data_IF_918774013146
#
_entry.id   IF_918774013146
#
_cell.length_a   1.000
_cell.length_b   1.000
_cell.length_c   1.000
_cell.angle_alpha   90.00
_cell.angle_beta   90.00
_cell.angle_gamma   90.00
#
_symmetry.space_group_name_H-M   'P 1'
#
loop_
_entity.id
_entity.type
_entity.pdbx_description
1 polymer ?
#
# COMPACT_ATOMS: atom_id res chain seq x y z
N UNK A 1 22.85 -14.75 1.76
CA UNK A 1 22.30 -15.73 2.00
C UNK A 1 21.34 -16.16 2.92
N UNK A 2 19.41 -15.70 2.85
CA UNK A 2 18.69 -15.52 4.19
C UNK A 2 18.98 -17.16 5.38
N UNK A 3 19.12 -17.54 6.55
CA UNK A 3 19.28 -18.21 7.39
C UNK A 3 18.62 -18.98 7.04
N UNK A 4 17.02 -18.77 6.58
CA UNK A 4 16.21 -19.38 6.50
C UNK A 4 16.34 -20.64 5.37
N UNK A 5 17.02 -19.84 4.33
CA UNK A 5 17.40 -20.63 3.28
C UNK A 5 18.46 -21.77 3.84
N UNK A 6 19.52 -21.11 4.35
CA UNK A 6 20.66 -22.23 4.73
C UNK A 6 19.82 -23.51 5.47
N UNK A 7 18.93 -22.90 6.52
CA UNK A 7 18.07 -24.19 7.20
C UNK A 7 17.19 -25.09 6.18
N UNK A 8 16.65 -24.53 5.32
CA UNK A 8 16.19 -25.27 4.64
C UNK A 8 16.80 -26.50 3.49
N UNK A 9 18.25 -26.14 3.07
CA UNK A 9 19.15 -26.72 2.31
C UNK A 9 19.50 -27.62 3.17
N UNK A 10 19.86 -27.71 4.40
CA UNK A 10 20.45 -28.56 5.51
C UNK A 10 19.44 -29.48 5.70
N UNK A 11 18.02 -29.00 5.92
CA UNK A 11 16.80 -30.05 5.86
C UNK A 11 16.28 -31.19 4.81
N UNK A 12 16.38 -30.28 3.49
CA UNK A 12 16.55 -31.30 2.63
C UNK A 12 17.51 -32.40 2.49
N UNK A 13 19.15 -31.89 2.80
CA UNK A 13 20.06 -33.46 2.93
C UNK A 13 19.90 -34.05 3.51
N UNK A 14 19.61 -33.57 4.74
CA UNK A 14 19.39 -34.88 5.56
C UNK A 14 18.08 -35.69 5.37
N UNK A 15 16.91 -34.68 4.79
CA UNK A 15 15.99 -35.85 3.85
C UNK A 15 16.02 -36.58 2.99
N UNK A 16 17.18 -36.27 2.17
CA UNK A 16 18.10 -36.94 1.43
C UNK A 16 18.72 -38.27 1.76
N UNK A 17 19.01 -37.81 2.96
CA UNK A 17 20.53 -39.29 3.67
C UNK A 17 19.41 -40.29 3.98
N UNK A 18 18.41 -39.45 5.17
CA UNK A 18 18.13 -40.67 6.47
C UNK A 18 17.61 -41.98 5.22
N UNK A 19 16.84 -41.79 3.92
CA UNK A 19 16.28 -43.37 3.57
C UNK A 19 17.64 -44.13 3.37
N UNK A 20 19.24 -43.71 3.51
CA UNK A 20 19.85 -44.44 3.18
C UNK A 20 20.40 -45.24 4.31
N UNK A 21 20.32 -44.41 5.55
CA UNK A 21 20.27 -45.31 6.64
C UNK A 21 19.72 -46.03 7.26
N UNK A 22 20.14 -46.81 8.48
CA UNK A 22 20.06 -47.95 9.51
C UNK A 22 20.13 -47.84 10.33
N UNK A 23 19.08 -48.27 11.68
CA UNK A 23 19.75 -48.43 13.02
C UNK A 23 19.75 -46.80 13.38
N UNK A 24 20.33 -46.42 14.86
CA UNK A 24 20.77 -45.69 15.53
C UNK A 24 21.52 -44.42 14.32
N UNK A 25 22.11 -44.45 13.09
CA UNK A 25 22.53 -43.49 12.41
C UNK A 25 21.59 -42.88 11.67
N UNK A 26 20.33 -43.50 11.56
CA UNK A 26 19.04 -43.42 11.05
C UNK A 26 18.60 -42.49 12.05
N UNK A 27 18.07 -42.78 12.81
CA UNK A 27 17.56 -42.12 14.32
C UNK A 27 18.19 -40.78 14.75
N UNK A 28 19.31 -40.55 14.82
CA UNK A 28 20.10 -39.39 15.00
C UNK A 28 20.09 -38.50 13.52
N UNK A 29 19.77 -38.39 12.52
CA UNK A 29 19.91 -38.14 11.26
C UNK A 29 17.95 -37.46 11.12
N UNK A 30 17.38 -38.38 11.56
CA UNK A 30 15.62 -38.08 12.46
C UNK A 30 15.78 -36.49 13.25
N UNK A 31 16.46 -36.92 14.14
CA UNK A 31 16.40 -36.14 15.53
C UNK A 31 16.89 -34.57 15.05
N UNK A 32 18.01 -34.76 14.52
CA UNK A 32 19.00 -33.61 13.68
C UNK A 32 17.38 -32.80 12.99
N UNK A 33 17.42 -33.27 11.64
CA UNK A 33 16.31 -33.19 11.05
C UNK A 33 15.40 -32.42 11.33
N UNK A 34 14.38 -33.10 12.24
CA UNK A 34 13.70 -32.47 13.43
C UNK A 34 13.27 -31.37 13.95
N UNK A 35 14.64 -31.21 14.42
CA UNK A 35 15.08 -30.12 15.59
C UNK A 35 15.83 -28.74 14.45
N UNK A 36 16.42 -28.95 13.09
CA UNK A 36 16.29 -27.62 12.43
C UNK A 36 14.91 -27.63 11.42
N UNK A 37 14.15 -28.59 11.35
CA UNK A 37 12.48 -28.03 11.34
C UNK A 37 11.91 -27.29 12.15
N UNK A 38 11.86 -27.28 13.11
CA UNK A 38 11.27 -26.41 14.52
C UNK A 38 12.17 -24.84 14.24
N UNK A 39 13.63 -25.10 14.29
CA UNK A 39 14.32 -23.53 13.95
C UNK A 39 13.51 -22.85 12.88
N UNK A 40 13.44 -23.48 11.87
CA UNK A 40 13.48 -22.82 10.35
C UNK A 40 11.49 -22.73 10.92
N UNK A 41 10.72 -23.19 11.45
CA UNK A 41 9.21 -22.93 11.72
C UNK A 41 9.21 -21.26 12.66
N UNK A 42 10.32 -21.59 14.01
CA UNK A 42 10.42 -20.32 14.80
C UNK A 42 10.94 -19.16 13.95
N UNK A 43 11.78 -19.66 12.69
CA UNK A 43 12.46 -18.48 12.24
C UNK A 43 11.67 -17.96 11.67
N UNK A 44 10.78 -18.51 10.66
CA UNK A 44 9.51 -18.26 9.57
C UNK A 44 8.39 -17.65 10.29
N UNK A 45 8.23 -17.74 11.47
CA UNK A 45 7.32 -17.52 12.42
C UNK A 45 7.62 -15.97 12.81
N UNK A 46 8.57 -15.91 13.00
CA UNK A 46 9.47 -14.79 13.96
C UNK A 46 9.55 -13.67 12.76
N UNK A 47 10.56 -14.15 11.49
CA UNK A 47 10.11 -13.46 10.05
C UNK A 47 8.49 -12.76 9.80
N UNK A 48 8.03 -13.87 9.82
CA UNK A 48 6.69 -12.91 9.20
C UNK A 48 5.81 -11.85 10.05
N UNK A 49 5.64 -12.03 11.73
CA UNK A 49 5.58 -11.72 12.78
C UNK A 49 6.39 -10.35 12.45
N UNK A 50 7.42 -10.42 12.61
CA UNK A 50 8.62 -9.10 12.44
C UNK A 50 8.39 -8.15 11.35
N UNK A 51 7.52 -8.86 9.54
CA UNK A 51 7.01 -8.02 8.58
C UNK A 51 5.87 -7.38 8.82
N UNK A 52 5.02 -8.15 9.95
CA UNK A 52 3.48 -7.80 9.79
C UNK A 52 3.27 -6.72 9.85
N UNK A 53 4.08 -5.80 11.33
CA UNK A 53 3.66 -4.82 11.60
C UNK A 53 3.94 -3.41 10.33
N UNK A 54 5.12 -3.45 10.15
CA UNK A 54 5.73 -2.65 8.53
C UNK A 54 4.49 -2.94 7.93
N UNK A 55 4.05 -3.93 7.15
CA UNK A 55 2.84 -3.95 5.99
C UNK A 55 1.67 -3.12 6.95
N UNK A 56 1.38 -3.28 8.00
CA UNK A 56 0.21 -3.14 8.76
C UNK A 56 -0.10 -1.27 8.35
N UNK A 57 1.53 -0.88 8.95
CA UNK A 57 1.35 0.80 8.97
C UNK A 57 1.47 0.87 7.47
N UNK A 58 2.33 0.29 6.43
CA UNK A 58 2.35 1.01 4.85
C UNK A 58 0.85 0.96 4.57
N UNK A 59 -0.25 -0.05 5.16
CA UNK A 59 -1.36 -0.51 4.72
C UNK A 59 -2.39 1.00 5.38
N UNK A 60 -2.10 1.29 6.38
CA UNK A 60 -3.23 1.74 7.09
C UNK A 60 -2.34 3.56 6.89
N UNK A 61 -0.93 3.78 6.05
CA UNK A 61 -0.70 5.34 5.70
C UNK A 61 -1.47 5.45 4.43
N UNK A 62 -1.64 4.33 3.52
CA UNK A 62 -2.32 4.18 2.09
C UNK A 62 -3.64 4.40 2.11
N UNK A 63 -4.72 4.07 2.96
CA UNK A 63 -5.90 4.81 3.54
C UNK A 63 -5.65 5.94 3.92
N UNK A 64 -5.31 5.89 4.78
CA UNK A 64 -4.95 7.92 5.38
C UNK A 64 -4.98 8.53 3.95
N UNK A 65 -3.68 8.53 2.83
CA UNK A 65 -3.79 9.25 1.66
C UNK A 65 -4.46 8.54 0.86
N UNK A 66 -5.04 7.63 0.53
CA UNK A 66 -6.65 7.88 0.02
C UNK A 66 -7.76 8.62 0.44
N UNK A 67 -7.89 8.65 1.52
CA UNK A 67 -9.09 9.59 2.17
C UNK A 67 -8.34 11.22 1.67
N UNK A 68 -7.33 11.10 1.89
CA UNK A 68 -7.17 12.71 1.58
C UNK A 68 -7.17 13.06 0.54
N UNK A 69 -6.79 12.52 -0.26
CA UNK A 69 -6.86 12.12 -2.08
C UNK A 69 -8.62 12.41 -2.52
N UNK A 70 -9.29 11.57 -1.64
CA UNK A 70 -10.71 11.91 -1.96
C UNK A 70 -11.11 13.49 -1.27
N UNK A 71 -10.83 13.24 -0.31
CA UNK A 71 -11.72 14.97 0.16
C UNK A 71 -10.96 16.59 -0.57
N UNK A 72 -9.42 15.50 -0.83
CA UNK A 72 -8.75 17.31 -1.84
C UNK A 72 -10.01 17.13 -3.34
N UNK A 73 -10.23 15.64 -3.63
CA UNK A 73 -11.19 15.97 -4.92
C UNK A 73 -12.85 16.76 -4.80
N UNK A 74 -13.21 16.34 -3.70
CA UNK A 74 -14.46 16.96 -3.62
C UNK A 74 -14.27 18.61 -3.16
N UNK A 75 -13.18 19.12 -2.23
CA UNK A 75 -12.69 20.85 -2.08
C UNK A 75 -12.89 21.06 -3.82
N UNK A 76 -12.19 20.42 -4.62
CA UNK A 76 -11.73 20.66 -6.55
C UNK A 76 -12.80 20.83 -6.47
N UNK A 77 -13.58 20.05 -6.41
CA UNK A 77 -15.09 19.91 -7.46
C UNK A 77 -16.16 21.45 -6.55
N UNK A 78 -15.89 21.36 -5.21
CA UNK A 78 -16.83 22.72 -5.23
C UNK A 78 -16.29 24.34 -5.16
N UNK A 79 -14.58 24.25 -5.06
CA UNK A 79 -14.03 25.13 -5.66
C UNK A 79 -14.29 25.45 -7.58
N UNK A 80 -14.45 24.77 -8.11
CA UNK A 80 -14.82 24.45 -9.58
C UNK A 80 -16.34 25.08 -9.73
N UNK A 81 -17.52 24.87 -8.89
CA UNK A 81 -18.50 25.12 -9.06
C UNK A 81 -18.82 26.57 -8.10
N UNK A 82 -18.13 27.38 -7.49
CA UNK A 82 -17.58 28.51 -7.19
C UNK A 82 -17.31 29.45 -8.19
N UNK A 83 -15.99 29.19 -8.60
CA UNK A 83 -15.21 29.61 -10.03
C UNK A 83 -16.88 29.44 -11.47
N UNK A 84 -17.33 28.59 -11.52
CA UNK A 84 -18.26 28.63 -12.61
C UNK A 84 -19.45 29.51 -12.32
N UNK A 85 -19.87 30.03 -10.74
CA UNK A 85 -21.07 30.74 -10.34
C UNK A 85 -20.04 32.28 -10.53
N UNK A 86 -19.11 32.67 -10.35
CA UNK A 86 -18.39 33.77 -10.18
C UNK A 86 -18.29 33.95 -12.24
N UNK A 87 -17.95 33.50 -12.39
CA UNK A 87 -17.73 33.34 -14.02
C UNK A 87 -19.49 34.54 -15.03
N UNK A 88 -20.33 33.07 -14.42
CA UNK A 88 -21.85 33.99 -14.24
C UNK A 88 -22.30 34.91 -14.16
N UNK A 89 -21.60 35.81 -13.21
CA UNK A 89 -21.58 36.87 -12.51
C UNK A 89 -21.26 37.71 -13.23
N UNK A 90 -19.94 37.62 -13.73
CA UNK A 90 -19.54 38.52 -14.66
C UNK A 90 -19.66 38.72 -15.88
N UNK A 91 -20.33 37.69 -16.85
CA UNK A 91 -20.91 37.66 -17.81
C UNK A 91 -22.59 38.54 -17.62
N UNK A 92 -23.35 38.33 -16.75
CA UNK A 92 -24.45 39.15 -15.95
C UNK A 92 -23.68 40.74 -16.10
N UNK A 93 -22.82 41.15 -15.54
CA UNK A 93 -21.72 42.20 -15.38
C UNK A 93 -22.20 43.07 -16.64
N UNK A 94 -20.92 42.14 -16.91
CA UNK A 94 -20.53 43.22 -18.71
C UNK A 94 -21.82 43.03 -19.44
N UNK A 95 -23.01 42.49 -19.47
CA UNK A 95 -23.68 42.31 -20.70
C UNK A 95 -24.51 43.78 -19.74
N UNK A 96 -24.48 44.30 -18.79
CA UNK A 96 -25.29 45.10 -18.25
C UNK A 96 -24.19 46.18 -18.91
N UNK A 97 -23.25 46.46 -18.68
CA UNK A 97 -22.62 47.40 -19.03
C UNK A 97 -22.11 47.93 -20.35
N UNK A 98 -22.32 46.54 -21.11
CA UNK A 98 -22.63 46.90 -22.74
C UNK A 98 -24.05 47.72 -23.16
N UNK A 99 -25.14 47.34 -22.46
CA UNK A 99 -26.22 47.91 -22.62
C UNK A 99 -26.81 49.37 -22.08
N UNK A 100 -26.02 49.49 -20.83
CA UNK A 100 -25.70 51.22 -20.28
C UNK A 100 -25.10 51.90 -21.22
N UNK A 101 -23.93 51.31 -21.55
CA UNK A 101 -23.01 52.11 -22.53
C UNK A 101 -23.68 52.52 -24.07
N UNK A 102 -24.65 51.30 -24.37
CA UNK A 102 -25.48 51.76 -25.65
C UNK A 102 -27.04 52.71 -25.36
N UNK A 103 -27.09 52.77 -24.18
CA UNK A 103 -28.31 53.90 -24.21
C UNK A 103 -27.54 54.99 -23.93
N UNK A 104 -26.21 55.27 -23.25
CA UNK A 104 -25.74 56.45 -23.07
C UNK A 104 -25.12 56.92 -24.74
N UNK A 105 -24.88 56.75 -25.50
CA UNK A 105 -24.20 56.76 -26.81
C UNK A 105 -26.33 56.98 -27.70
N UNK A 106 -27.32 56.64 -27.17
CA UNK A 106 -28.56 57.00 -27.77
C UNK A 106 -28.95 58.29 -27.38
N UNK A 107 -28.47 59.20 -26.18
CA UNK A 107 -29.05 59.85 -25.61
C UNK A 107 -28.08 61.38 -25.89
N UNK A 108 -26.75 61.32 -26.57
CA UNK A 108 -26.35 62.22 -27.30
C UNK A 108 -26.92 62.57 -28.60
#
# INVERSE_FOLDING_TARGET
>A
MSELSELNKAINALNDLWPLLEGDEQRDVRRERDKLNIQASELAYKTLLENTPELTAAIDQLNLVTKNAIDAKESIDDVSKRINQVAKTIKKASSAAVKVAKLLLRCK
#
